data_IF_703259211458
#
_entry.id   IF_703259211458
#
_cell.length_a   1.000
_cell.length_b   1.000
_cell.length_c   1.000
_cell.angle_alpha   90.00
_cell.angle_beta   90.00
_cell.angle_gamma   90.00
#
_symmetry.space_group_name_H-M   'P 1'
#
loop_
_entity.id
_entity.type
_entity.pdbx_description
1 polymer ?
#
# COMPACT_ATOMS: atom_id res chain seq x y z
N UNK A 1 -18.50 -22.03 17.57
CA UNK A 1 -19.14 -20.13 17.68
C UNK A 1 -17.75 -19.50 17.57
N UNK A 2 -17.87 -18.25 16.85
CA UNK A 2 -16.99 -17.52 17.03
C UNK A 2 -17.63 -16.05 17.76
N UNK A 3 -16.99 -15.09 18.71
CA UNK A 3 -17.85 -14.42 19.54
C UNK A 3 -17.88 -13.36 18.90
N UNK A 4 -19.31 -12.91 19.07
CA UNK A 4 -19.68 -11.42 18.62
C UNK A 4 -18.82 -10.29 19.09
N UNK A 5 -17.77 -9.95 18.73
CA UNK A 5 -17.44 -8.66 19.03
C UNK A 5 -18.09 -7.60 18.68
N UNK A 6 -18.71 -6.75 20.30
CA UNK A 6 -19.12 -5.74 19.61
C UNK A 6 -18.76 -4.69 18.52
N UNK A 7 -19.86 -4.52 17.54
CA UNK A 7 -19.95 -3.64 16.78
C UNK A 7 -19.34 -2.64 17.02
N UNK A 8 -18.34 -1.88 16.81
CA UNK A 8 -16.95 -0.85 16.51
C UNK A 8 -16.18 -1.24 15.64
N UNK A 9 -16.20 -0.72 14.87
CA UNK A 9 -15.37 -1.69 13.48
C UNK A 9 -14.08 -1.74 14.27
N UNK A 10 -13.25 -2.56 14.14
CA UNK A 10 -11.84 -2.80 14.43
C UNK A 10 -11.09 -1.46 14.01
N UNK A 11 -10.53 -0.62 14.86
CA UNK A 11 -9.84 0.67 14.21
C UNK A 11 -8.97 0.33 13.40
N UNK A 12 -8.33 -0.48 14.06
CA UNK A 12 -7.05 -1.33 13.18
C UNK A 12 -6.93 -2.75 12.50
N UNK A 13 -6.83 -3.17 12.01
CA UNK A 13 -6.28 -4.89 11.40
C UNK A 13 -5.05 -5.06 11.17
N UNK A 14 -4.13 -6.29 11.42
CA UNK A 14 -2.89 -6.73 11.45
C UNK A 14 -2.43 -7.10 9.63
N UNK A 15 -1.37 -6.93 9.40
CA UNK A 15 -0.99 -7.24 7.87
C UNK A 15 -1.95 -8.73 7.64
N UNK A 16 -1.82 -9.52 8.25
CA UNK A 16 -2.99 -10.90 7.59
C UNK A 16 -4.24 -10.34 7.00
N UNK A 17 -5.05 -9.54 8.44
CA UNK A 17 -6.18 -9.55 8.38
C UNK A 17 -6.67 -7.99 7.34
N UNK A 18 -5.65 -7.00 7.02
CA UNK A 18 -5.39 -6.12 6.28
C UNK A 18 -5.51 -7.07 4.46
N UNK A 19 -4.76 -7.97 4.63
CA UNK A 19 -4.42 -8.65 3.15
C UNK A 19 -5.90 -9.24 2.80
N UNK A 20 -6.21 -9.99 3.52
CA UNK A 20 -7.52 -10.77 3.81
C UNK A 20 -8.60 -9.60 2.86
N UNK A 21 -9.07 -8.37 4.10
CA UNK A 21 -9.47 -7.28 3.07
C UNK A 21 -9.93 -6.86 2.10
N UNK A 22 -8.35 -6.79 1.58
CA UNK A 22 -8.13 -6.10 0.50
C UNK A 22 -7.69 -7.19 -1.09
N UNK A 23 -8.34 -8.56 -0.50
CA UNK A 23 -8.11 -9.83 -1.33
C UNK A 23 -6.53 -9.82 -1.89
N UNK A 24 -5.57 -9.63 -1.12
CA UNK A 24 -4.00 -9.65 -1.44
C UNK A 24 -3.56 -10.38 -0.69
N UNK A 25 -2.01 -10.61 -0.86
CA UNK A 25 -1.21 -11.51 0.06
C UNK A 25 -0.99 -10.62 0.73
N UNK A 26 -0.55 -11.46 2.15
CA UNK A 26 -0.11 -10.42 3.53
C UNK A 26 1.96 -10.10 2.76
N UNK A 27 2.41 -11.10 1.71
CA UNK A 27 3.59 -10.99 1.26
C UNK A 27 3.49 -9.52 0.39
N UNK A 28 2.11 -9.68 -0.04
CA UNK A 28 2.21 -8.07 -1.19
C UNK A 28 2.20 -6.98 -0.04
N UNK A 29 1.25 -6.82 1.14
CA UNK A 29 1.33 -6.18 1.75
C UNK A 29 3.02 -5.45 2.47
N UNK A 30 3.47 -6.96 2.22
CA UNK A 30 4.66 -6.38 3.22
C UNK A 30 5.61 -5.86 2.25
N UNK A 31 5.74 -6.31 0.50
CA UNK A 31 6.54 -4.95 -0.09
C UNK A 31 6.01 -3.99 -0.17
N UNK A 32 4.59 -3.52 -0.47
CA UNK A 32 3.93 -2.42 -0.05
C UNK A 32 4.51 -1.46 0.63
N UNK A 33 4.72 -2.05 1.93
CA UNK A 33 5.88 -1.77 3.09
C UNK A 33 6.78 -1.24 3.02
N UNK A 34 7.60 -1.90 2.19
CA UNK A 34 9.21 -1.62 1.82
C UNK A 34 8.92 -0.91 0.86
N UNK A 35 8.42 -0.70 0.07
CA UNK A 35 8.71 -0.05 -1.62
C UNK A 35 7.59 1.84 -0.99
N UNK A 36 7.10 1.82 0.05
CA UNK A 36 5.92 2.81 0.07
C UNK A 36 4.89 3.29 -1.07
N UNK A 37 4.83 2.43 -1.35
CA UNK A 37 3.36 2.04 -2.28
C UNK A 37 1.94 1.57 -1.54
N UNK A 38 1.87 1.25 -0.37
CA UNK A 38 1.03 0.69 -0.13
C UNK A 38 0.03 1.65 0.91
N UNK A 39 -1.01 0.75 1.16
CA UNK A 39 -1.88 1.95 2.38
C UNK A 39 -0.94 1.99 4.02
N UNK A 40 -1.16 3.41 4.24
CA UNK A 40 -0.97 3.70 5.96
C UNK A 40 -0.60 2.75 6.68
N UNK A 41 0.57 2.43 7.38
CA UNK A 41 0.45 1.63 8.31
C UNK A 41 1.03 2.40 9.51
N UNK A 42 0.85 1.82 11.05
CA UNK A 42 0.99 2.66 12.39
C UNK A 42 2.08 1.31 12.99
N UNK A 43 2.89 1.52 13.16
CA UNK A 43 3.83 1.19 14.27
C UNK A 43 3.20 0.81 15.84
N UNK A 44 2.57 -0.13 16.44
CA UNK A 44 2.10 0.14 17.96
C UNK A 44 3.22 -1.10 18.14
N UNK A 45 4.09 -0.50 18.90
CA UNK A 45 4.81 -1.87 20.01
C UNK A 45 5.48 -2.43 19.43
N UNK A 46 6.01 -2.20 18.73
CA UNK A 46 7.02 -3.54 17.51
C UNK A 46 5.60 -4.27 16.50
N UNK A 47 4.31 -3.84 16.35
CA UNK A 47 3.44 -4.49 15.79
C UNK A 47 3.00 -3.77 14.65
N UNK A 48 2.93 -4.46 13.63
CA UNK A 48 2.43 -2.94 12.73
C UNK A 48 0.93 -3.16 12.16
N UNK A 49 0.18 -2.11 11.96
CA UNK A 49 -1.12 -1.80 12.24
C UNK A 49 -1.39 -1.41 10.50
N UNK A 50 -3.08 -1.72 10.33
CA UNK A 50 -3.71 -0.74 9.06
C UNK A 50 -5.00 -0.36 10.09
N UNK A 51 -5.25 0.88 9.88
CA UNK A 51 -6.43 1.22 9.83
C UNK A 51 -7.53 1.13 8.86
N UNK A 52 -8.89 0.27 8.85
CA UNK A 52 -9.19 0.46 8.20
C UNK A 52 -10.18 1.59 6.83
N UNK A 53 -10.03 2.60 7.55
CA UNK A 53 -10.21 3.93 6.77
C UNK A 53 -8.85 4.05 5.91
N UNK A 54 -7.51 3.98 6.26
CA UNK A 54 -6.58 4.28 5.34
C UNK A 54 -6.31 2.89 4.26
N UNK A 55 -7.27 1.75 4.71
CA UNK A 55 -6.96 0.32 3.26
C UNK A 55 -7.79 0.59 2.57
N UNK A 56 -8.83 1.55 2.96
CA UNK A 56 -10.30 1.66 1.52
C UNK A 56 -10.34 2.95 1.15
N UNK A 57 -9.20 3.81 1.95
CA UNK A 57 -8.69 5.37 1.13
C UNK A 57 -7.25 4.83 0.26
N UNK A 58 -6.82 4.14 0.51
CA UNK A 58 -5.90 3.21 -0.15
C UNK A 58 -6.48 2.34 -1.69
N UNK A 59 -7.15 1.76 -1.56
CA UNK A 59 -8.32 0.59 -2.21
C UNK A 59 -8.79 2.09 -3.13
N UNK A 60 -9.28 2.98 -2.57
CA UNK A 60 -9.98 3.63 -3.69
C UNK A 60 -9.03 4.68 -4.48
N UNK A 61 -7.75 4.91 -4.09
CA UNK A 61 -6.78 5.44 -4.51
C UNK A 61 -5.83 4.70 -5.95
N UNK A 62 -6.18 3.39 -5.60
CA UNK A 62 -5.84 2.46 -6.59
C UNK A 62 -7.00 1.87 -7.51
N UNK A 63 -8.03 2.65 -7.53
CA UNK A 63 -9.51 1.98 -8.19
C UNK A 63 -9.63 3.17 -9.20
N UNK A 64 -8.80 2.17 -10.56
CA UNK A 64 -9.15 2.69 -11.88
C UNK A 64 -10.23 2.52 -12.68
N UNK A 65 -11.01 3.16 -12.88
CA UNK A 65 -12.17 2.99 -13.74
C UNK A 65 -12.15 2.58 -15.17
N UNK A 66 -10.76 2.67 -15.26
CA UNK A 66 -10.37 2.16 -17.39
C UNK A 66 -8.83 1.48 -17.21
N UNK A 67 -8.93 0.65 -17.53
CA UNK A 67 -7.09 0.46 -18.16
C UNK A 67 -6.31 1.02 -18.63
N UNK A 68 -6.41 2.27 -18.80
CA UNK A 68 -5.95 3.41 -19.93
C UNK A 68 -5.79 4.67 -19.25
N UNK A 69 -6.42 4.71 -17.62
CA UNK A 69 -5.81 5.79 -16.77
C UNK A 69 -4.78 6.00 -16.03
N UNK A 70 -3.96 7.02 -16.65
CA UNK A 70 -2.56 6.62 -15.80
C UNK A 70 -2.44 7.16 -14.48
N UNK A 71 -3.71 7.17 -14.21
CA UNK A 71 -3.80 7.97 -11.98
C UNK A 71 -4.47 6.79 -11.40
N UNK A 72 -3.76 5.52 -12.16
CA UNK A 72 -3.89 4.08 -10.98
C UNK A 72 -2.26 4.55 -10.12
N UNK A 73 -2.92 5.46 -9.29
CA UNK A 73 -1.30 5.67 -8.68
C UNK A 73 -0.69 4.86 -7.73
N UNK A 74 -1.37 3.47 -7.28
CA UNK A 74 -1.17 2.12 -6.78
C UNK A 74 -0.16 1.98 -7.59
N UNK A 75 1.50 2.08 -7.85
CA UNK A 75 2.13 1.51 -8.47
C UNK A 75 3.10 -0.01 -7.82
N UNK A 76 2.94 -0.59 -8.80
CA UNK A 76 3.49 -2.01 -8.41
C UNK A 76 4.31 -2.17 -7.47
N UNK A 77 4.30 -3.09 -6.74
CA UNK A 77 4.96 -3.79 -5.28
C UNK A 77 6.45 -4.22 -6.47
N UNK A 78 7.00 -3.53 -7.20
CA UNK A 78 8.20 -3.92 -7.92
C UNK A 78 9.37 -2.96 -7.74
N UNK A 79 10.38 -3.39 -7.93
CA UNK A 79 11.64 -2.51 -7.46
C UNK A 79 11.65 -1.21 -8.74
N UNK A 80 11.67 0.11 -8.65
CA UNK A 80 12.02 0.64 -9.08
C UNK A 80 13.32 1.09 -9.06
N UNK A 81 14.08 0.56 -10.68
CA UNK A 81 15.42 1.14 -10.55
C UNK A 81 15.76 2.73 -10.35
N UNK A 82 16.03 3.33 -9.64
CA UNK A 82 16.28 4.56 -9.96
C UNK A 82 16.68 5.00 -11.09
N UNK A 83 16.04 5.67 -11.94
CA UNK A 83 16.32 6.27 -13.54
C UNK A 83 17.83 6.71 -13.48
N UNK A 84 19.02 6.50 -14.00
CA UNK A 84 19.98 7.24 -13.91
C UNK A 84 19.60 8.55 -14.71
N UNK A 85 19.88 9.36 -13.84
CA UNK A 85 19.48 11.08 -14.32
C UNK A 85 20.48 11.44 -15.38
N UNK A 86 20.12 11.56 -16.46
CA UNK A 86 20.83 11.81 -17.36
C UNK A 86 21.70 12.98 -17.09
N UNK A 87 23.31 12.97 -16.77
CA UNK A 87 23.94 14.09 -16.57
C UNK A 87 24.03 15.20 -17.68
N UNK A 88 23.49 15.98 -18.18
CA UNK A 88 23.52 16.81 -19.39
C UNK A 88 24.94 18.13 -19.00
N UNK A 89 25.76 16.96 -18.93
CA UNK A 89 27.41 17.98 -18.36
C UNK A 89 27.96 18.56 -19.65
N UNK A 90 27.48 19.41 -20.25
CA UNK A 90 28.14 20.52 -21.20
C UNK A 90 29.85 20.27 -21.66
N UNK A 91 29.65 19.76 -23.49
CA UNK A 91 30.72 19.81 -24.14
C UNK A 91 31.53 21.29 -24.04
N UNK A 92 33.05 21.61 -23.77
CA UNK A 92 33.42 22.84 -24.05
C UNK A 92 34.99 22.09 -24.36
N UNK A 93 35.24 22.01 -25.69
CA UNK A 93 36.47 22.39 -25.49
C UNK A 93 37.07 22.73 -27.63
#
# INVERSE_FOLDING_TARGET
>A
MRPDIAVLPPRFLRTKEAADFLSLSARTLEKHRTYGTGPSYRKLGGRVVYAVDDLQAWAERGAVTSTSDPRGSVLPAKRHMPTPQTHGGRYTR
#
